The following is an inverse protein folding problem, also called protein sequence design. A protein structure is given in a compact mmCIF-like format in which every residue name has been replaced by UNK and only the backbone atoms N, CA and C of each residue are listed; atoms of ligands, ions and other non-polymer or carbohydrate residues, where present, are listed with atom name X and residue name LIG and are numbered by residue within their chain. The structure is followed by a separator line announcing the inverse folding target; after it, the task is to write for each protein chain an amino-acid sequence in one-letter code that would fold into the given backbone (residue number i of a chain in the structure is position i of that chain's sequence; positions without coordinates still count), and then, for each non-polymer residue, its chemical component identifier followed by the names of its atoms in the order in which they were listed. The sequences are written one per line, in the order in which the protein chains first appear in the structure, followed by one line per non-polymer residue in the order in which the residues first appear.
data_IF_963616255652
#
_entry.id   IF_963616255652
#
_cell.length_a   1.000
_cell.length_b   1.000
_cell.length_c   1.000
_cell.angle_alpha   90.00
_cell.angle_beta   90.00
_cell.angle_gamma   90.00
#
_symmetry.space_group_name_H-M   'P 1'
#
loop_
_entity.id
_entity.type
_entity.pdbx_description
1 polymer ?
#
# COMPACT_ATOMS: atom_id res chain seq x y z
N UNK A 1 18.52 -8.66 3.16
CA UNK A 1 19.30 -7.30 2.48
C UNK A 1 18.15 -6.04 2.78
N UNK A 2 18.32 -4.75 2.63
CA UNK A 2 17.57 -3.86 2.54
C UNK A 2 17.72 -2.97 0.81
N UNK A 3 16.93 -3.11 0.57
CA UNK A 3 17.18 -2.86 -1.24
C UNK A 3 16.55 -1.59 -1.14
N UNK A 4 15.56 -0.75 0.01
CA UNK A 4 15.92 0.22 -0.53
C UNK A 4 15.69 1.08 1.42
N UNK A 5 16.34 2.48 1.60
CA UNK A 5 16.58 2.92 2.53
C UNK A 5 16.29 4.58 2.42
N UNK A 6 15.47 5.38 3.44
CA UNK A 6 15.44 6.78 3.58
C UNK A 6 15.60 6.91 4.66
N UNK A 7 16.56 8.11 4.85
CA UNK A 7 16.58 8.70 6.19
C UNK A 7 16.64 10.45 6.54
N UNK A 8 15.90 10.62 7.06
CA UNK A 8 15.43 12.82 7.50
C UNK A 8 15.34 13.06 6.07
N UNK A 9 14.45 12.68 4.95
CA UNK A 9 14.41 13.08 4.10
C UNK A 9 13.51 14.41 3.86
N UNK A 10 14.00 15.61 3.41
CA UNK A 10 13.50 16.72 3.46
C UNK A 10 13.19 16.80 1.94
N UNK A 11 11.84 17.76 1.22
CA UNK A 11 11.80 18.33 0.08
C UNK A 11 10.85 19.48 0.48
N UNK A 12 10.99 20.67 0.13
CA UNK A 12 10.17 21.71 0.22
C UNK A 12 10.44 22.19 -1.17
N UNK A 13 8.93 22.59 -1.76
CA UNK A 13 8.95 23.89 -2.88
C UNK A 13 8.33 25.27 -2.20
N UNK A 14 9.05 26.10 -2.54
CA UNK A 14 8.36 27.19 -2.48
C UNK A 14 8.44 27.14 -0.36
N UNK A 15 6.93 27.37 0.09
CA UNK A 15 6.51 27.42 1.27
C UNK A 15 5.76 26.32 2.05
N UNK A 16 5.59 25.09 0.74
CA UNK A 16 5.20 24.18 1.40
C UNK A 16 6.50 22.77 1.00
N UNK A 17 6.63 22.16 2.66
CA UNK A 17 7.39 21.60 3.07
C UNK A 17 6.42 19.87 2.50
N UNK A 18 6.73 19.68 1.29
CA UNK A 18 6.17 18.43 0.71
C UNK A 18 6.21 17.46 1.38
N UNK A 19 7.52 16.92 1.86
CA UNK A 19 8.60 15.71 2.39
C UNK A 19 9.19 16.43 3.69
N UNK A 20 9.00 16.04 4.86
CA UNK A 20 9.39 16.28 6.04
C UNK A 20 10.03 15.27 7.12
N UNK A 21 11.22 15.05 7.24
CA UNK A 21 12.11 14.00 7.93
C UNK A 21 11.41 12.71 7.95
N UNK A 22 11.06 12.29 6.67
CA UNK A 22 10.60 11.02 5.92
C UNK A 22 11.88 9.89 6.74
N UNK A 23 11.63 9.05 6.91
CA UNK A 23 12.53 7.86 7.45
C UNK A 23 11.49 6.63 6.95
N UNK A 24 12.04 5.52 5.59
CA UNK A 24 11.65 4.55 5.34
C UNK A 24 12.47 3.74 5.23
N UNK A 25 12.35 1.98 5.64
CA UNK A 25 13.24 0.85 5.23
C UNK A 25 12.67 -0.17 3.99
N UNK A 26 12.38 -0.64 3.21
CA UNK A 26 11.61 -1.47 2.55
C UNK A 26 13.01 -2.92 2.56
N UNK A 27 12.05 -3.97 3.02
CA UNK A 27 13.18 -5.73 3.50
C UNK A 27 12.95 -6.28 1.80
N UNK A 28 13.62 -7.42 1.43
CA UNK A 28 13.84 -8.02 0.28
C UNK A 28 13.16 -8.89 0.65
N UNK A 29 11.94 -9.22 -0.74
CA UNK A 29 10.63 -10.06 -0.62
C UNK A 29 9.59 -9.45 0.25
N UNK A 30 9.51 -7.93 0.14
CA UNK A 30 8.81 -6.60 0.99
C UNK A 30 7.12 -6.72 -0.28
N UNK A 31 6.03 -6.67 0.35
CA UNK A 31 5.17 -6.05 -0.37
C UNK A 31 5.06 -4.76 0.44
N UNK A 32 5.59 -3.45 0.15
CA UNK A 32 5.60 -2.23 0.81
C UNK A 32 4.65 -1.26 0.07
N UNK A 33 3.88 -1.39 1.43
CA UNK A 33 2.70 -0.50 0.64
C UNK A 33 2.98 1.34 1.14
N UNK A 34 3.00 2.24 0.13
CA UNK A 34 3.23 3.59 0.61
C UNK A 34 1.83 4.18 0.55
N UNK A 35 1.02 4.64 1.50
CA UNK A 35 -0.10 4.82 1.83
C UNK A 35 0.05 6.50 2.16
N UNK A 36 -1.15 6.93 1.60
CA UNK A 36 -1.53 8.48 2.28
C UNK A 36 -2.99 9.31 1.18
N UNK A 37 -3.49 10.08 1.28
CA UNK A 37 -4.31 10.91 0.64
C UNK A 37 -3.26 11.61 -0.74
N UNK A 38 -3.99 11.97 -1.48
CA UNK A 38 -3.37 12.75 -2.58
C UNK A 38 -2.65 14.22 -2.13
N UNK A 39 -1.29 14.31 -2.51
CA UNK A 39 -1.23 15.63 -2.22
C UNK A 39 0.14 15.51 -0.65
N UNK A 40 0.22 14.17 -0.05
CA UNK A 40 0.63 13.87 0.97
C UNK A 40 2.15 13.57 1.19
N UNK A 41 2.68 13.95 -0.25
CA UNK A 41 4.24 13.73 -0.81
C UNK A 41 4.46 12.44 -1.18
N UNK A 42 3.57 11.52 -1.64
CA UNK A 42 4.23 10.14 -2.07
C UNK A 42 5.01 10.06 -2.83
N UNK A 43 4.33 10.83 -4.36
CA UNK A 43 5.32 10.61 -5.72
C UNK A 43 6.38 11.67 -5.17
N UNK A 44 6.52 12.48 -4.95
CA UNK A 44 7.44 13.50 -4.29
C UNK A 44 8.75 12.23 -3.43
N UNK A 45 8.49 11.41 -2.30
CA UNK A 45 9.09 10.80 -2.25
C UNK A 45 9.75 9.96 -2.93
N UNK A 46 9.19 9.01 -3.51
CA UNK A 46 9.51 7.93 -4.68
C UNK A 46 10.61 8.28 -6.00
N UNK A 47 10.49 9.70 -6.72
CA UNK A 47 11.31 10.28 -6.84
C UNK A 47 12.19 10.73 -6.60
N UNK A 48 12.86 10.89 -4.86
CA UNK A 48 13.96 11.23 -4.57
C UNK A 48 14.33 9.63 -4.12
N UNK A 49 13.61 8.48 -4.02
CA UNK A 49 13.85 7.48 -4.13
C UNK A 49 14.47 7.19 -5.23
N UNK A 50 14.05 6.93 -6.67
CA UNK A 50 14.92 6.87 -7.83
C UNK A 50 15.62 7.85 -8.05
N UNK A 51 16.28 8.91 -7.79
CA UNK A 51 17.45 9.72 -8.01
C UNK A 51 16.76 10.86 -8.74
N UNK A 52 15.78 10.61 -9.35
CA UNK A 52 14.85 11.65 -10.16
C UNK A 52 14.79 13.14 -9.52
N UNK A 53 14.65 13.26 -7.95
CA UNK A 53 14.36 14.44 -7.52
C UNK A 53 15.86 14.03 -6.27
N UNK A 54 16.60 15.33 -6.16
CA UNK A 54 17.66 15.94 -5.21
C UNK A 54 16.87 16.34 -3.93
N UNK A 55 16.62 15.67 -2.46
CA UNK A 55 16.35 15.69 -1.67
C UNK A 55 17.29 17.28 -1.15
N UNK A 56 16.19 17.84 -0.34
CA UNK A 56 17.22 19.44 0.20
C UNK A 56 18.08 18.51 1.59
N UNK A 57 17.61 17.60 2.28
CA UNK A 57 18.11 17.69 3.47
C UNK A 57 17.98 15.71 3.06
N UNK A 58 18.63 15.35 3.68
CA UNK A 58 18.86 13.50 4.12
C UNK A 58 19.14 12.59 3.52
N UNK A 59 19.55 11.22 3.68
CA UNK A 59 20.12 10.19 2.75
C UNK A 59 18.86 9.43 1.84
N UNK A 60 19.54 9.05 0.42
CA UNK A 60 18.41 7.94 0.15
C UNK A 60 19.91 6.38 0.07
N UNK A 61 19.26 5.46 -0.30
CA UNK A 61 20.34 4.39 -0.15
C UNK A 61 19.50 3.08 -1.45
N UNK A 62 19.91 3.05 -2.22
CA UNK A 62 19.06 1.80 -3.41
C UNK A 62 20.20 0.94 -3.06
N UNK A 63 19.64 -0.34 -2.66
CA UNK A 63 20.90 -1.54 -2.74
C UNK A 63 22.13 -0.94 -2.45
N UNK A 64 22.33 -0.16 -0.97
CA UNK A 64 23.19 0.37 -0.31
C UNK A 64 24.03 1.36 -1.21
N UNK A 65 23.98 2.00 -2.55
CA UNK A 65 24.30 3.31 -3.55
C UNK A 65 22.97 4.22 -3.50
N UNK A 66 24.01 5.66 -3.46
CA UNK A 66 23.50 6.77 -3.27
C UNK A 66 23.03 7.25 -4.97
N UNK A 67 21.27 7.19 -4.93
CA UNK A 67 21.17 7.54 -6.55
C UNK A 67 21.27 8.89 -7.05
N UNK A 68 21.53 9.32 -5.82
CA UNK A 68 22.23 10.90 -6.60
C UNK A 68 23.51 11.33 -7.03
N UNK A 69 24.31 9.99 -6.54
CA UNK A 69 25.82 10.38 -6.63
C UNK A 69 26.27 9.09 -7.95
N UNK A 70 25.69 8.21 -7.89
CA UNK A 70 25.60 6.61 -8.67
C UNK A 70 24.42 6.17 -9.31
N UNK A 71 23.64 7.25 -10.08
CA UNK A 71 22.56 6.80 -10.60
C UNK A 71 21.88 5.65 -11.40
N UNK A 72 23.09 5.43 -12.36
CA UNK A 72 23.21 3.84 -12.90
C UNK A 72 23.14 2.75 -11.97
N UNK A 73 24.44 2.97 -11.33
CA UNK A 73 24.44 2.04 -10.26
C UNK A 73 23.35 1.49 -9.06
N UNK A 74 23.42 2.31 -8.57
CA UNK A 74 22.06 2.36 -7.69
C UNK A 74 20.58 1.76 -7.98
N UNK A 75 20.33 1.79 -9.72
CA UNK A 75 19.20 1.47 -10.40
C UNK A 75 19.69 0.63 -11.07
N UNK A 76 20.44 0.11 -10.94
CA UNK A 76 20.78 -1.73 -11.31
C UNK A 76 20.21 -2.83 -10.58
N UNK A 77 18.82 -3.68 -11.54
CA UNK A 77 18.40 -3.87 -10.92
C UNK A 77 16.78 -3.21 -10.14
N UNK A 78 16.77 -2.53 -10.40
CA UNK A 78 15.36 -1.59 -10.48
C UNK A 78 14.92 -1.61 -11.22
N UNK A 79 13.04 -1.89 -11.40
CA UNK A 79 12.34 -1.67 -12.68
C UNK A 79 11.30 -0.55 -11.90
N UNK A 80 10.10 0.17 -12.92
CA UNK A 80 9.27 0.92 -12.51
C UNK A 80 8.95 2.07 -13.12
N UNK A 81 7.64 2.63 -12.54
CA UNK A 81 7.48 3.71 -13.21
C UNK A 81 6.66 4.51 -11.96
N UNK A 82 6.49 5.68 -12.24
CA UNK A 82 6.11 6.94 -11.46
C UNK A 82 5.43 7.16 -11.99
N UNK A 83 4.59 8.20 -11.62
CA UNK A 83 3.32 8.47 -12.59
C UNK A 83 2.83 7.55 -13.35
N UNK A 84 2.10 7.72 -14.46
CA UNK A 84 0.92 7.19 -15.52
C UNK A 84 2.41 7.08 -16.80
N UNK A 85 2.41 5.32 -16.79
CA UNK A 85 3.38 5.36 -18.46
C UNK A 85 3.03 5.48 -19.55
N UNK A 86 3.79 6.36 -20.08
CA UNK A 86 3.63 6.99 -21.29
C UNK A 86 4.31 5.98 -22.50
N UNK A 87 3.84 5.82 -23.87
CA UNK A 87 3.71 5.51 -25.06
C UNK A 87 3.64 5.66 -26.23
N UNK A 88 4.35 5.75 -27.04
CA UNK A 88 4.28 5.78 -28.31
C UNK A 88 2.43 5.57 -28.42
N UNK A 89 1.51 5.82 -28.94
CA UNK A 89 0.53 5.70 -29.34
C UNK A 89 0.32 5.11 -30.57
N UNK A 90 0.78 5.76 -31.85
CA UNK A 90 0.92 4.75 -32.75
C UNK A 90 1.87 3.77 -33.14
N UNK A 91 2.81 3.18 -32.00
CA UNK A 91 3.19 2.23 -32.10
C UNK A 91 2.40 1.01 -31.25
N UNK A 92 2.61 -0.24 -31.64
CA UNK A 92 2.17 -1.32 -31.35
C UNK A 92 2.73 -1.57 -30.13
N UNK A 93 2.21 -2.62 -29.18
CA UNK A 93 2.91 -2.65 -27.38
C UNK A 93 3.96 -2.96 -27.62
N UNK A 94 3.82 -4.23 -28.60
CA UNK A 94 5.23 -4.93 -28.85
C UNK A 94 6.47 -4.19 -29.36
N UNK A 95 6.07 -3.06 -30.22
CA UNK A 95 6.82 -1.89 -30.92
C UNK A 95 7.59 -0.75 -29.71
N UNK A 96 6.59 -0.39 -28.89
CA UNK A 96 7.01 0.31 -27.92
C UNK A 96 7.94 -0.41 -26.77
N UNK A 97 8.00 -1.54 -26.29
CA UNK A 97 8.46 -2.31 -25.49
C UNK A 97 10.39 -2.55 -26.66
N UNK A 98 10.15 -3.24 -27.45
CA UNK A 98 11.24 -3.33 -28.28
C UNK A 98 12.26 -2.20 -28.61
N UNK A 99 11.72 -0.93 -28.43
CA UNK A 99 12.35 0.47 -28.58
C UNK A 99 12.95 0.96 -27.12
N UNK A 100 12.13 0.38 -25.77
CA UNK A 100 13.00 0.57 -24.74
C UNK A 100 14.17 -0.52 -24.28
N UNK A 101 13.54 -1.83 -24.78
CA UNK A 101 14.45 -2.86 -24.30
C UNK A 101 15.86 -2.59 -25.35
N UNK A 102 15.53 -1.65 -26.35
CA UNK A 102 17.20 -1.65 -27.62
C UNK A 102 17.89 -0.25 -26.68
N UNK A 103 17.09 0.75 -26.06
CA UNK A 103 17.51 1.51 -25.48
C UNK A 103 18.66 0.96 -23.56
N UNK A 104 17.73 0.59 -23.28
CA UNK A 104 18.40 -0.78 -22.19
C UNK A 104 19.21 -1.78 -22.52
N UNK A 105 19.43 -2.17 -23.48
CA UNK A 105 20.57 -2.82 -24.03
C UNK A 105 20.48 -4.69 -23.58
N UNK A 106 21.73 -5.19 -23.51
CA UNK A 106 22.05 -6.41 -22.77
C UNK A 106 20.85 -7.78 -23.68
N UNK A 107 20.38 -8.01 -22.24
CA UNK A 107 19.20 -9.18 -22.30
C UNK A 107 17.98 -8.74 -22.63
N UNK A 108 17.43 -7.41 -22.71
CA UNK A 108 16.73 -6.73 -22.34
C UNK A 108 15.43 -7.29 -23.89
N UNK A 109 16.07 -7.21 -25.17
CA UNK A 109 15.63 -7.22 -26.37
C UNK A 109 15.12 -8.61 -26.27
N UNK A 110 15.54 -9.45 -25.85
CA UNK A 110 14.94 -11.06 -26.21
C UNK A 110 13.87 -11.06 -24.66
N UNK A 111 13.62 -10.53 -24.20
CA UNK A 111 12.57 -10.34 -22.92
C UNK A 111 11.29 -10.21 -23.23
N UNK A 112 11.26 -9.32 -24.58
CA UNK A 112 9.91 -8.53 -24.66
C UNK A 112 8.96 -9.90 -24.46
N UNK A 113 9.09 -10.78 -25.22
CA UNK A 113 7.96 -11.84 -25.60
C UNK A 113 7.60 -12.08 -24.25
N UNK A 114 8.13 -12.74 -23.49
CA UNK A 114 8.27 -13.51 -21.98
C UNK A 114 7.26 -12.45 -21.29
N UNK A 115 7.80 -10.78 -20.85
CA UNK A 115 7.03 -9.72 -20.23
C UNK A 115 5.59 -9.32 -20.89
N UNK A 116 5.76 -9.64 -22.17
CA UNK A 116 4.18 -9.09 -22.48
C UNK A 116 3.66 -10.65 -22.08
N UNK A 117 3.96 -11.81 -22.20
CA UNK A 117 3.34 -13.26 -22.09
C UNK A 117 2.65 -12.76 -20.34
N UNK A 118 3.67 -12.55 -18.85
CA UNK A 118 3.74 -12.07 -17.91
C UNK A 118 2.56 -11.41 -17.72
N UNK A 119 2.46 -10.40 -18.09
CA UNK A 119 1.12 -9.64 -18.33
C UNK A 119 0.18 -9.44 -18.50
N UNK A 120 0.03 -10.54 -19.35
CA UNK A 120 -0.86 -11.01 -19.89
C UNK A 120 -1.67 -10.11 -21.10
N UNK A 121 -0.65 -9.82 -21.94
CA UNK A 121 -0.88 -8.71 -23.46
C UNK A 121 -0.45 -9.39 -24.75
N UNK A 122 0.42 -10.80 -24.47
CA UNK A 122 0.51 -11.57 -25.85
C UNK A 122 -0.59 -11.11 -26.74
N UNK A 123 -1.54 -11.73 -26.68
CA UNK A 123 -2.90 -11.65 -27.78
C UNK A 123 -2.67 -10.25 -28.39
N UNK A 124 -2.81 -9.11 -27.60
CA UNK A 124 -2.80 -8.21 -27.98
C UNK A 124 -1.75 -6.86 -28.24
N UNK A 125 -0.43 -7.83 -28.54
CA UNK A 125 0.89 -7.14 -28.54
C UNK A 125 1.14 -6.43 -29.78
N UNK A 126 0.40 -6.85 -31.02
CA UNK A 126 0.51 -6.30 -32.18
C UNK A 126 -0.95 -4.98 -32.10
N UNK A 127 -1.60 -4.53 -31.67
CA UNK A 127 -2.27 -3.97 -31.59
C UNK A 127 -1.81 -2.73 -31.04
N UNK A 128 -1.90 -1.29 -31.73
CA UNK A 128 -1.49 0.19 -31.55
C UNK A 128 -1.76 0.57 -30.32
N UNK A 129 -1.15 1.17 -29.12
CA UNK A 129 -1.36 1.38 -27.91
C UNK A 129 -2.42 2.30 -27.80
N UNK A 130 -2.86 3.30 -29.07
CA UNK A 130 -3.71 4.55 -28.66
C UNK A 130 -5.42 3.95 -28.56
N UNK A 131 -5.04 2.34 -29.17
CA UNK A 131 -6.62 1.36 -28.54
C UNK A 131 -6.04 0.91 -27.48
N UNK A 132 -5.42 1.16 -26.60
CA UNK A 132 -5.22 0.23 -25.34
C UNK A 132 -6.33 0.99 -24.13
N UNK A 133 -7.21 0.10 -23.53
CA UNK A 133 -7.77 0.49 -22.09
C UNK A 133 -6.74 0.90 -21.55
N UNK A 134 -6.98 1.58 -20.08
CA UNK A 134 -6.34 2.10 -18.86
C UNK A 134 -5.62 0.82 -18.11
N UNK A 135 -6.31 -0.39 -18.15
CA UNK A 135 -5.68 -1.51 -17.93
C UNK A 135 -4.17 -2.18 -18.54
N UNK A 136 -4.87 -1.87 -19.85
CA UNK A 136 -3.83 -2.79 -20.89
C UNK A 136 -2.59 -1.41 -21.00
N UNK A 137 -2.25 -0.46 -21.04
CA UNK A 137 -1.55 0.55 -20.86
C UNK A 137 -0.75 0.60 -19.17
N UNK A 138 -1.20 0.33 -18.15
CA UNK A 138 -0.82 -0.15 -16.25
C UNK A 138 0.30 -1.34 -17.30
N UNK A 139 -0.56 -2.18 -17.65
CA UNK A 139 -0.09 -3.86 -17.80
C UNK A 139 1.10 -3.15 -18.55
N UNK A 140 1.17 -2.89 -19.65
CA UNK A 140 1.90 -2.34 -20.61
C UNK A 140 3.38 -1.77 -19.76
N UNK A 141 3.43 -0.77 -18.55
CA UNK A 141 4.02 -0.28 -17.83
C UNK A 141 4.88 -0.99 -17.01
N UNK A 142 4.26 -2.19 -16.40
CA UNK A 142 4.45 -3.20 -15.80
C UNK A 142 5.46 -3.80 -16.68
N UNK A 143 5.17 -4.30 -17.80
CA UNK A 143 6.17 -5.02 -18.80
C UNK A 143 7.19 -4.53 -19.12
N UNK A 144 7.39 -3.03 -19.37
CA UNK A 144 8.33 -2.43 -19.41
C UNK A 144 9.57 -2.43 -18.13
N UNK A 145 8.83 -2.46 -17.01
CA UNK A 145 9.89 -2.14 -16.13
C UNK A 145 10.10 -3.84 -15.54
N UNK A 146 9.53 -4.73 -16.26
CA UNK A 146 10.07 -6.44 -16.18
C UNK A 146 11.60 -6.64 -17.48
N UNK A 147 11.88 -5.26 -18.06
CA UNK A 147 12.55 -5.69 -19.16
C UNK A 147 14.36 -6.30 -18.80
N UNK A 148 14.78 -5.33 -17.70
CA UNK A 148 15.77 -5.70 -17.05
C UNK A 148 16.02 -6.52 -15.91
N UNK A 149 14.96 -7.55 -15.89
CA UNK A 149 14.67 -8.31 -14.67
C UNK A 149 14.59 -7.68 -13.00
N UNK A 150 14.15 -6.99 -13.07
CA UNK A 150 14.73 -6.09 -11.43
C UNK A 150 14.26 -6.81 -10.72
N UNK A 151 15.15 -6.68 -9.25
CA UNK A 151 14.98 -7.36 -7.96
C UNK A 151 13.77 -6.42 -7.34
N UNK A 152 13.89 -5.27 -7.56
CA UNK A 152 12.96 -4.31 -6.83
C UNK A 152 12.20 -3.81 -7.80
N UNK A 153 10.71 -3.59 -7.84
CA UNK A 153 9.40 -3.33 -8.59
C UNK A 153 8.85 -1.61 -7.74
N UNK A 154 9.31 -0.72 -8.34
CA UNK A 154 8.72 0.53 -7.75
C UNK A 154 7.55 1.25 -8.68
N UNK A 155 6.41 1.04 -8.23
CA UNK A 155 5.23 1.33 -8.90
C UNK A 155 4.30 2.76 -8.30
N UNK A 156 4.08 3.99 -8.73
CA UNK A 156 3.42 5.01 -8.12
C UNK A 156 2.09 4.76 -8.70
N UNK A 157 1.22 4.49 -8.21
CA UNK A 157 -0.29 4.75 -8.05
C UNK A 157 -0.73 2.95 -9.27
N UNK A 158 -0.36 1.97 -8.95
CA UNK A 158 -0.74 1.02 -10.23
C UNK A 158 -2.23 0.83 -10.90
N UNK A 159 -2.84 0.92 -10.04
CA UNK A 159 -4.33 0.67 -9.98
C UNK A 159 -5.39 1.56 -10.04
N UNK A 160 -4.48 2.90 -10.73
CA UNK A 160 -5.06 4.24 -10.45
C UNK A 160 -6.09 4.30 -11.68
N UNK A 161 -7.37 4.36 -11.98
CA UNK A 161 -8.18 5.09 -13.10
C UNK A 161 -8.61 3.29 -13.56
N UNK A 162 -8.43 2.34 -12.64
CA UNK A 162 -8.73 1.05 -13.52
C UNK A 162 -9.89 0.37 -12.86
N UNK A 163 -11.10 -0.40 -13.72
CA UNK A 163 -12.18 -0.72 -13.23
C UNK A 163 -12.13 -1.95 -11.68
N UNK A 164 -13.54 -2.44 -11.32
CA UNK A 164 -13.34 -3.40 -10.17
C UNK A 164 -12.39 -4.73 -10.77
N UNK A 165 -12.62 -5.21 -12.17
CA UNK A 165 -11.78 -6.14 -12.55
C UNK A 165 -9.94 -6.20 -13.07
N UNK A 166 -9.86 -4.99 -13.63
CA UNK A 166 -8.46 -4.47 -13.96
C UNK A 166 -8.16 -4.30 -12.46
N UNK A 167 -8.50 -3.35 -10.89
CA UNK A 167 -7.65 -3.68 -9.81
C UNK A 167 -7.46 -4.68 -9.62
N UNK A 168 -7.91 -6.45 -9.39
CA UNK A 168 -7.87 -7.24 -9.22
C UNK A 168 -7.07 -7.93 -9.84
N UNK A 169 -7.10 -7.88 -11.54
CA UNK A 169 -6.39 -8.76 -11.79
C UNK A 169 -4.88 -7.92 -11.94
N UNK A 170 -4.13 -6.81 -11.68
CA UNK A 170 -3.14 -5.88 -11.27
C UNK A 170 -2.65 -6.47 -10.29
N UNK A 171 -3.36 -6.73 -8.82
CA UNK A 171 -2.97 -7.34 -7.54
C UNK A 171 -2.44 -8.82 -7.59
N UNK A 172 -3.22 -9.43 -8.26
CA UNK A 172 -2.61 -10.92 -8.62
C UNK A 172 -1.49 -11.30 -9.33
N UNK A 173 -1.66 -10.51 -10.48
CA UNK A 173 0.09 -9.72 -10.91
C UNK A 173 1.10 -9.34 -10.44
N UNK A 174 1.03 -9.12 -9.23
CA UNK A 174 1.69 -7.97 -8.08
C UNK A 174 2.16 -9.11 -7.42
N UNK A 175 1.01 -9.95 -6.85
CA UNK A 175 1.42 -11.03 -6.07
C UNK A 175 2.23 -12.28 -6.48
N UNK A 176 2.13 -12.89 -7.44
CA UNK A 176 2.75 -13.73 -8.65
C UNK A 176 4.12 -13.41 -8.87
N UNK A 177 4.19 -11.82 -9.25
CA UNK A 177 5.83 -11.44 -9.01
C UNK A 177 6.45 -11.57 -7.83
N UNK A 178 5.67 -11.20 -6.64
CA UNK A 178 6.08 -11.02 -5.20
C UNK A 178 6.49 -12.72 -4.66
N UNK A 179 5.48 -13.45 -5.67
CA UNK A 179 5.90 -14.69 -4.82
C UNK A 179 6.81 -15.84 -5.98
N UNK A 180 7.89 -15.21 -6.82
CA UNK A 180 8.87 -15.15 -7.57
C UNK A 180 10.00 -14.65 -6.84
N UNK A 181 9.93 -14.19 -5.58
CA UNK A 181 11.02 -13.33 -4.76
C UNK A 181 11.15 -11.90 -5.47
N UNK A 182 10.70 -11.24 -6.18
CA UNK A 182 10.76 -9.90 -6.38
C UNK A 182 10.18 -9.04 -5.10
N UNK A 183 11.23 -7.57 -5.17
CA UNK A 183 10.47 -6.70 -3.88
C UNK A 183 9.59 -5.89 -4.68
N UNK A 184 8.63 -5.36 -3.78
CA UNK A 184 7.58 -4.61 -4.69
C UNK A 184 7.26 -3.65 -3.52
N UNK A 185 7.89 -2.07 -4.01
CA UNK A 185 7.38 -0.73 -3.50
C UNK A 185 6.51 -0.25 -4.32
N UNK A 186 5.28 -0.28 -3.88
CA UNK A 186 3.89 0.77 -4.27
C UNK A 186 3.88 2.18 -3.48
N UNK A 187 3.07 2.93 -4.30
CA UNK A 187 2.02 4.18 -3.84
C UNK A 187 0.71 3.41 -3.62
N UNK A 188 -0.11 3.63 -3.15
CA UNK A 188 -1.51 3.99 -3.35
C UNK A 188 -2.22 5.33 -2.10
N UNK A 189 -3.52 5.33 -2.69
CA UNK A 189 -4.52 5.94 -1.88
C UNK A 189 -5.93 5.05 -1.31
N UNK A 190 -5.49 3.68 -2.05
CA UNK A 190 -6.94 3.15 -1.54
C UNK A 190 -6.00 1.96 -0.48
N UNK A 191 -6.71 1.93 0.78
CA UNK A 191 -6.63 1.70 1.21
C UNK A 191 -6.96 0.02 1.72
N UNK A 192 -8.19 -0.43 0.87
CA UNK A 192 -8.44 -1.69 0.75
C UNK A 192 -7.32 -2.49 -0.20
N UNK A 193 -6.88 -1.87 -0.83
CA UNK A 193 -5.86 -2.25 -1.71
C UNK A 193 -4.64 -2.68 -0.96
N UNK A 194 -4.05 -2.08 -0.34
CA UNK A 194 -3.04 -2.56 0.35
C UNK A 194 -3.35 -3.15 1.54
N UNK A 195 -4.76 -3.34 1.90
CA UNK A 195 -4.57 -4.36 2.86
C UNK A 195 -4.49 -5.94 2.61
N UNK A 196 -5.00 -6.10 1.34
CA UNK A 196 -5.26 -7.30 0.69
C UNK A 196 -3.65 -7.87 -0.04
N UNK A 197 -3.20 -6.74 -0.37
CA UNK A 197 -2.12 -6.61 -0.98
C UNK A 197 -0.35 -7.05 -0.61
N UNK A 198 -0.39 -6.15 0.40
CA UNK A 198 0.92 -5.37 1.13
C UNK A 198 1.52 -6.15 2.72
N UNK A 199 2.56 -6.46 2.45
CA UNK A 199 3.23 -6.96 3.63
C UNK A 199 3.52 -6.11 5.00
N UNK A 200 4.22 -5.21 4.20
CA UNK A 200 5.12 -3.82 5.26
C UNK A 200 3.99 -2.26 4.70
N UNK A 201 3.55 -1.71 5.24
CA UNK A 201 3.15 -0.25 5.25
C UNK A 201 4.02 1.00 5.72
N UNK A 202 3.98 2.25 5.24
CA UNK A 202 4.10 3.13 5.52
C UNK A 202 3.13 4.10 5.25
N UNK A 203 2.41 4.77 6.46
CA UNK A 203 1.64 5.78 6.09
C UNK A 203 1.74 7.15 6.62
N UNK A 204 1.74 8.12 5.03
CA UNK A 204 2.46 9.55 5.05
C UNK A 204 1.15 10.13 5.14
N UNK A 205 1.86 11.56 5.94
CA UNK A 205 -0.08 12.66 6.07
C UNK A 205 1.29 13.66 6.09
N UNK A 206 1.16 15.07 5.37
CA UNK A 206 1.47 16.58 5.69
C UNK A 206 2.93 16.24 5.20
N UNK A 207 3.68 15.26 4.21
CA UNK A 207 5.00 15.07 4.14
C UNK A 207 5.65 14.58 5.30
N UNK A 208 4.48 13.76 6.42
CA UNK A 208 5.64 12.95 7.41
C UNK A 208 4.66 11.45 7.91
N UNK A 209 5.62 10.34 7.88
CA UNK A 209 5.43 9.56 7.86
C UNK A 209 4.54 9.28 9.23
N UNK A 210 3.40 8.90 9.33
CA UNK A 210 2.65 8.66 10.79
C UNK A 210 2.68 7.36 11.27
N UNK A 211 3.17 6.27 11.07
CA UNK A 211 2.96 5.36 10.63
C UNK A 211 3.80 3.87 9.57
N UNK A 212 4.62 3.48 10.37
CA UNK A 212 5.67 2.31 9.33
C UNK A 212 6.09 1.17 10.51
N UNK A 213 5.54 -0.47 9.56
CA UNK A 213 5.68 -1.18 10.13
C UNK A 213 4.92 -2.81 9.17
N UNK A 214 4.91 -3.81 9.88
CA UNK A 214 4.36 -4.78 9.29
C UNK A 214 2.46 -4.75 9.26
N UNK A 215 2.09 -5.01 8.19
CA UNK A 215 0.93 -4.58 8.57
C UNK A 215 0.25 -5.63 9.62
N UNK A 216 0.40 -6.75 10.00
CA UNK A 216 0.02 -7.62 10.75
C UNK A 216 -0.24 -6.94 12.59
N UNK A 217 1.57 -6.10 12.74
CA UNK A 217 1.17 -5.24 14.24
C UNK A 217 0.32 -4.42 13.77
N UNK A 218 -0.10 -3.90 12.64
CA UNK A 218 -0.89 -2.62 12.86
C UNK A 218 -2.32 -3.18 13.09
N UNK A 219 -2.40 -4.29 12.46
CA UNK A 219 -3.87 -4.75 13.36
C UNK A 219 -3.91 -4.84 14.32
N UNK A 220 -2.88 -5.70 14.86
CA UNK A 220 -2.55 -6.55 16.22
C UNK A 220 -2.92 -5.24 17.16
N UNK A 221 -2.30 -3.65 17.24
CA UNK A 221 -2.70 -2.52 17.97
C UNK A 221 -3.45 -2.01 17.77
N UNK A 222 -4.43 -2.93 17.69
CA UNK A 222 -5.72 -1.93 17.51
C UNK A 222 -6.67 -2.82 18.94
N UNK A 223 -7.43 -2.40 19.23
CA UNK A 223 -7.95 -2.93 20.66
C UNK A 223 -9.23 -3.56 20.10
N UNK A 224 -9.19 -5.25 20.35
CA UNK A 224 -10.19 -5.96 19.67
C UNK A 224 -11.54 -5.25 19.49
N UNK A 225 -12.19 -5.43 18.68
CA UNK A 225 -13.76 -4.98 18.10
C UNK A 225 -14.38 -5.94 17.99
N UNK A 226 -15.74 -6.13 18.44
CA UNK A 226 -16.58 -6.81 18.49
C UNK A 226 -17.94 -6.56 17.39
N UNK A 227 -18.76 -7.26 16.89
CA UNK A 227 -20.23 -7.51 16.10
C UNK A 227 -21.14 -8.62 17.17
N UNK A 228 -22.13 -7.19 17.41
CA UNK A 228 -23.33 -8.23 18.55
C UNK A 228 -24.41 -7.66 17.51
N UNK A 229 -25.36 -9.27 17.15
CA UNK A 229 -26.64 -9.31 17.02
C UNK A 229 -27.36 -9.64 17.72
N UNK A 230 -28.82 -8.83 17.77
CA UNK A 230 -29.59 -9.73 19.21
C UNK A 230 -30.45 -9.36 19.04
N UNK A 231 -31.72 -10.03 20.35
CA UNK A 231 -32.99 -9.57 19.71
C UNK A 231 -33.78 -8.82 20.34
N UNK A 232 -33.15 -7.65 21.52
CA UNK A 232 -33.54 -6.37 21.15
C UNK A 232 -32.03 -5.37 21.55
N UNK A 233 -31.98 -5.00 20.26
CA UNK A 233 -30.95 -4.09 20.28
C UNK A 233 -30.68 -3.11 21.16
N UNK A 234 -31.57 -2.22 21.75
CA UNK A 234 -31.68 -0.98 22.32
C UNK A 234 -31.12 -1.63 24.32
N UNK A 235 -31.75 -2.50 23.96
CA UNK A 235 -31.66 -3.24 25.87
C UNK A 235 -29.74 -3.64 25.61
N UNK A 236 -29.31 -4.41 24.81
CA UNK A 236 -28.22 -4.68 24.50
C UNK A 236 -27.62 -3.56 24.65
N UNK A 237 -27.49 -2.42 23.76
CA UNK A 237 -26.89 -1.22 23.92
C UNK A 237 -26.55 -0.19 25.32
N UNK A 238 -27.83 -0.55 25.83
CA UNK A 238 -27.70 0.25 27.50
C UNK A 238 -26.51 -1.09 28.14
N UNK A 239 -26.89 -2.11 28.01
CA UNK A 239 -25.61 -2.95 29.51
C UNK A 239 -24.69 -2.62 28.60
N UNK A 240 -24.21 -2.44 27.08
CA UNK A 240 -22.89 -2.30 26.57
C UNK A 240 -22.31 -1.12 27.79
N UNK A 241 -22.96 0.27 27.67
CA UNK A 241 -22.77 1.40 27.65
C UNK A 241 -22.55 1.65 29.30
N UNK A 242 -22.96 0.60 30.03
CA UNK A 242 -23.01 0.62 31.58
C UNK A 242 -22.15 -0.51 31.70
N UNK A 243 -21.35 -1.11 31.25
CA UNK A 243 -20.06 -1.92 31.03
C UNK A 243 -18.58 -1.02 31.46
N UNK A 244 -18.01 -0.78 32.41
CA UNK A 244 -16.75 -0.11 31.90
C UNK A 244 -15.52 -0.32 31.23
N UNK A 245 -16.04 -2.16 31.19
CA UNK A 245 -14.37 -2.36 30.13
C UNK A 245 -15.37 -2.31 28.83
N UNK A 246 -16.20 -1.90 28.42
CA UNK A 246 -16.81 -1.68 26.89
C UNK A 246 -16.77 -0.27 26.73
N UNK A 247 -15.76 -0.16 25.34
CA UNK A 247 -15.74 1.27 24.81
C UNK A 247 -16.19 1.52 23.60
N UNK A 248 -16.31 2.55 22.94
CA UNK A 248 -16.87 2.89 21.59
C UNK A 248 -18.04 1.92 20.94
N UNK A 249 -19.31 2.30 21.39
CA UNK A 249 -20.37 1.41 21.04
C UNK A 249 -20.87 2.09 20.28
N UNK A 250 -20.87 1.54 19.21
CA UNK A 250 -22.05 2.26 17.94
C UNK A 250 -23.36 1.45 17.33
N UNK A 251 -24.12 1.91 17.31
CA UNK A 251 -25.26 0.79 16.11
C UNK A 251 -24.86 0.99 14.64
N UNK A 252 -25.10 -0.21 14.18
CA UNK A 252 -24.78 -0.29 12.72
C UNK A 252 -25.58 -1.26 12.08
N UNK A 253 -26.78 -0.40 11.64
CA UNK A 253 -28.27 -1.05 10.90
C UNK A 253 -28.57 -1.94 12.69
N UNK A 254 -28.74 -3.24 12.06
CA UNK A 254 -29.04 -4.40 13.07
C UNK A 254 -27.96 -4.81 14.17
N UNK A 255 -27.00 -4.04 14.10
CA UNK A 255 -25.68 -4.49 14.78
C UNK A 255 -25.31 -3.69 15.93
N UNK A 256 -24.70 -3.86 17.03
CA UNK A 256 -23.75 -3.37 17.50
C UNK A 256 -22.81 -3.38 17.78
N UNK A 257 -21.47 -2.34 17.39
CA UNK A 257 -20.02 -2.87 17.29
C UNK A 257 -19.66 -1.97 18.51
N UNK A 258 -18.52 -2.61 19.05
CA UNK A 258 -17.92 -2.19 20.36
C UNK A 258 -16.20 -2.75 20.72
N UNK A 259 -15.73 -1.85 21.27
CA UNK A 259 -14.12 -2.28 21.99
C UNK A 259 -14.29 -2.84 23.26
N UNK A 260 -13.64 -4.02 23.24
CA UNK A 260 -13.73 -4.77 24.33
C UNK A 260 -12.42 -6.48 24.21
N UNK A 261 -11.67 -6.05 25.67
CA UNK A 261 -11.08 -7.21 25.41
C UNK A 261 -11.66 -8.55 25.65
N UNK A 262 -11.23 -9.83 25.05
CA UNK A 262 -11.84 -11.15 25.41
C UNK A 262 -12.47 -11.31 26.47
N UNK A 263 -11.90 -11.36 27.66
CA UNK A 263 -12.65 -11.84 29.13
C UNK A 263 -13.94 -10.73 29.30
N UNK A 264 -13.35 -9.33 28.85
CA UNK A 264 -14.87 -8.72 28.95
C UNK A 264 -15.98 -9.25 27.91
N UNK A 265 -15.69 -9.40 26.83
CA UNK A 265 -16.64 -10.03 25.97
C UNK A 265 -17.35 -11.26 26.60
N UNK A 266 -16.69 -12.20 26.76
CA UNK A 266 -17.02 -13.25 27.97
C UNK A 266 -18.17 -13.23 28.70
N UNK A 267 -17.56 -12.29 30.25
CA UNK A 267 -18.14 -12.16 30.75
C UNK A 267 -20.08 -10.99 30.57
N UNK A 268 -19.36 -10.26 29.14
CA UNK A 268 -20.78 -9.22 28.34
C UNK A 268 -21.97 -10.71 28.18
N UNK A 269 -21.25 -11.83 27.41
CA UNK A 269 -21.98 -12.90 27.02
C UNK A 269 -23.24 -13.34 27.45
N UNK A 270 -22.56 -13.75 28.57
CA UNK A 270 -23.82 -14.13 30.08
C UNK A 270 -24.36 -13.57 30.59
N UNK A 271 -24.22 -11.90 30.67
CA UNK A 271 -24.92 -10.87 31.11
C UNK A 271 -26.31 -10.55 30.53
N UNK A 272 -26.09 -10.99 29.31
CA UNK A 272 -26.63 -10.68 27.67
C UNK A 272 -28.30 -11.82 27.91
N UNK A 273 -27.19 -12.73 27.93
CA UNK A 273 -28.29 -13.86 28.52
C UNK A 273 -29.14 -14.06 29.62
N UNK A 274 -28.54 -13.81 31.14
CA UNK A 274 -29.08 -13.17 31.64
C UNK A 274 -29.91 -12.31 32.25
N UNK A 275 -30.21 -10.88 30.76
CA UNK A 275 -30.96 -10.52 30.69
C UNK A 275 -31.84 -10.75 29.70
N UNK A 276 -31.96 -12.21 29.39
CA UNK A 276 -33.40 -13.08 28.18
C UNK A 276 -33.10 -12.25 27.02
N UNK A 277 -31.81 -11.96 26.60
CA UNK A 277 -31.60 -11.26 25.31
C UNK A 277 -31.06 -12.05 24.30
N UNK A 278 -31.65 -13.00 23.18
CA UNK A 278 -30.92 -13.82 22.41
C UNK A 278 -29.72 -13.00 21.85
N UNK A 279 -28.79 -14.07 22.02
CA UNK A 279 -27.38 -13.78 21.13
C UNK A 279 -28.01 -14.32 19.44
N UNK A 280 -27.60 -13.61 18.42
CA UNK A 280 -28.05 -13.78 17.04
C UNK A 280 -26.50 -13.92 16.43
N UNK A 281 -25.50 -13.13 16.84
CA UNK A 281 -23.99 -13.55 16.64
C UNK A 281 -23.31 -12.47 17.36
N UNK A 282 -22.23 -12.88 17.77
CA UNK A 282 -21.15 -12.49 18.42
C UNK A 282 -19.68 -12.84 18.49
N UNK A 283 -19.22 -12.08 17.14
CA UNK A 283 -17.65 -12.08 16.52
C UNK A 283 -17.07 -10.98 16.49
N UNK A 284 -15.57 -11.80 16.94
CA UNK A 284 -14.57 -11.12 16.69
C UNK A 284 -14.74 -9.82 14.67
N UNK A 285 -14.34 -8.66 15.26
CA UNK A 285 -14.46 -7.62 13.74
C UNK A 285 -12.90 -6.67 13.84
N UNK A 286 -11.89 -7.45 13.02
CA UNK A 286 -11.11 -7.14 12.89
C UNK A 286 -10.56 -5.57 12.17
N UNK A 287 -10.40 -4.44 12.94
CA UNK A 287 -10.74 -2.95 12.22
C UNK A 287 -9.64 -2.87 11.01
N UNK A 288 -10.99 -2.30 10.06
CA UNK A 288 -10.33 -2.23 8.83
C UNK A 288 -8.91 -1.26 9.10
N UNK A 289 -7.84 -1.23 7.74
CA UNK A 289 -6.76 -0.56 7.18
C UNK A 289 -7.01 1.20 7.75
N UNK A 290 -8.66 0.88 6.80
CA UNK A 290 -9.38 2.42 6.89
C UNK A 290 -9.50 3.03 8.51
N UNK A 291 -10.21 2.33 9.25
CA UNK A 291 -10.40 2.73 10.71
C UNK A 291 -9.57 2.99 11.38
N UNK A 292 -7.92 2.25 11.68
CA UNK A 292 -6.60 2.35 12.05
C UNK A 292 -5.81 3.35 10.83
N UNK A 293 -6.71 3.90 10.00
CA UNK A 293 -6.07 5.21 8.91
C UNK A 293 -6.42 6.47 9.93
N UNK A 294 -7.56 5.98 10.12
CA UNK A 294 -8.25 7.40 10.94
C UNK A 294 -7.78 7.85 12.09
N UNK A 295 -7.84 6.60 13.03
CA UNK A 295 -7.43 6.88 14.35
C UNK A 295 -5.82 7.37 14.17
N UNK A 296 -4.56 7.13 13.62
CA UNK A 296 -3.03 7.36 13.36
C UNK A 296 -3.79 8.80 12.51
N UNK A 297 -4.56 9.50 11.98
CA UNK A 297 -4.72 10.67 11.26
C UNK A 297 -5.44 11.80 12.47
N UNK A 298 -6.42 11.13 12.89
CA UNK A 298 -7.08 12.24 13.69
C UNK A 298 -6.87 12.25 15.27
N UNK A 299 -5.79 11.15 15.72
CA UNK A 299 -4.82 10.97 16.96
C UNK A 299 -4.16 12.29 16.74
N UNK A 300 -3.74 12.59 16.14
CA UNK A 300 -2.63 13.69 15.23
C UNK A 300 -2.63 15.00 16.48
N UNK A 301 -3.82 15.07 16.78
CA UNK A 301 -4.33 15.99 18.05
C UNK A 301 -3.40 16.24 19.04
N UNK A 302 -3.33 14.70 19.60
CA UNK A 302 -2.69 14.28 20.79
C UNK A 302 -1.47 13.27 20.90
N UNK A 303 -0.26 13.58 20.71
CA UNK A 303 1.16 12.23 20.54
C UNK A 303 0.69 11.38 21.50
N UNK A 304 -0.28 10.29 21.63
CA UNK A 304 0.24 9.17 21.99
C UNK A 304 1.84 8.45 21.32
N UNK A 305 2.72 8.56 21.82
CA UNK A 305 3.74 8.00 21.45
C UNK A 305 3.53 6.39 21.58
N UNK A 306 3.27 5.17 20.81
CA UNK A 306 3.48 3.97 21.22
C UNK A 306 4.65 3.58 21.12
N UNK A 307 5.67 3.73 22.20
CA UNK A 307 6.74 3.21 22.58
C UNK A 307 7.03 1.99 21.86
N UNK A 308 7.80 1.65 21.10
CA UNK A 308 8.23 0.01 20.76
C UNK A 308 8.10 -0.90 21.89
N UNK A 309 7.76 -1.73 22.70
CA UNK A 309 8.19 -2.57 23.17
C UNK A 309 9.30 -3.35 22.58
N UNK A 310 10.46 -3.15 23.00
CA UNK A 310 11.89 -4.10 22.83
C UNK A 310 11.94 -5.85 23.17
#
# INVERSE_FOLDING_TARGET
MVPVQARGLVKTYGRIRAVDHVDLSVHEGDIYGFLGPNGAGKTTAMRMLLGLLRPDEGEVRVFGRDPQRELPQALDGVGGFVETPHFYPYLTGRSNLELLAAFDGGDAPGRVRAVLETVGLQGRAGDKVGGYSQGMRQRLGLAASLLRDPRLLVLDEPTNGLDPGGIRDMRDLIKELAAQGMTIFLSSHLLAEVEELCTRVSVIREGRIVYEGALADLHASSAPRYRLRTSHQETARRLLLDDPAVRDVEARGDDLVFTADEPAVLALSRRLVEAGLGIAALVPETATLEQLFFELTEAGEHPHRLEAVV
#
